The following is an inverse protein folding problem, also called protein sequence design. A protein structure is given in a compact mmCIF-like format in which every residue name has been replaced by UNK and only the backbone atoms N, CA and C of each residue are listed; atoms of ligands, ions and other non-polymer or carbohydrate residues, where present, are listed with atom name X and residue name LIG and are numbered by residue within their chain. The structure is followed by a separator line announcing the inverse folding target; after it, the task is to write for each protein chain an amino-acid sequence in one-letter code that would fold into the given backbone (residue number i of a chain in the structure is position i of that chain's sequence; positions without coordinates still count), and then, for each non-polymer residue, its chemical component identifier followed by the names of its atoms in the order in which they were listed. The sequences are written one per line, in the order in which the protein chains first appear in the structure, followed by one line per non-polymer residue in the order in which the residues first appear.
data_IF_177550629992
#
_entry.id   IF_177550629992
#
_cell.length_a   1.000
_cell.length_b   1.000
_cell.length_c   1.000
_cell.angle_alpha   90.00
_cell.angle_beta   90.00
_cell.angle_gamma   90.00
#
_symmetry.space_group_name_H-M   'P 1'
#
loop_
_entity.id
_entity.type
_entity.pdbx_description
1 polymer ?
#
# COMPACT_ATOMS: atom_id res chain seq x y z
N UNK A 1 37.24 5.12 -1.43
CA UNK A 1 36.67 4.89 0.36
C UNK A 1 35.68 4.21 -0.21
N UNK A 2 35.46 3.14 0.15
CA UNK A 2 34.19 2.33 -0.15
C UNK A 2 33.21 2.08 0.72
N UNK A 3 32.23 2.62 0.27
CA UNK A 3 30.96 2.85 1.62
C UNK A 3 30.38 1.22 1.61
N UNK A 4 30.73 0.89 2.29
CA UNK A 4 29.74 -0.32 2.64
C UNK A 4 28.45 -0.31 3.21
N UNK A 5 27.61 0.10 2.11
CA UNK A 5 26.33 -0.25 2.45
C UNK A 5 26.01 -0.92 3.39
N UNK A 6 25.73 -0.99 4.60
CA UNK A 6 25.52 -1.52 5.50
C UNK A 6 23.42 -1.22 5.09
N UNK A 7 23.16 -2.09 4.28
CA UNK A 7 21.85 -2.20 4.17
C UNK A 7 20.88 -2.23 5.33
N UNK A 8 20.15 -1.62 5.26
CA UNK A 8 19.13 -1.47 7.09
C UNK A 8 18.36 -2.66 6.82
N UNK A 9 18.08 -3.48 7.28
CA UNK A 9 16.67 -4.71 6.75
C UNK A 9 15.86 -3.90 6.75
N UNK A 10 15.17 -2.54 6.68
CA UNK A 10 14.34 -2.35 6.60
C UNK A 10 13.27 -3.12 5.52
N UNK A 11 11.77 -3.14 5.85
CA UNK A 11 11.31 -3.97 4.69
C UNK A 11 11.50 -2.69 3.71
N UNK A 12 11.16 -3.36 2.60
CA UNK A 12 11.56 -2.32 0.59
C UNK A 12 10.61 -3.44 -0.29
N UNK A 13 10.35 -2.27 -0.97
CA UNK A 13 9.29 -3.11 -2.10
C UNK A 13 10.52 -3.44 -3.08
N UNK A 14 10.41 -4.67 -3.79
CA UNK A 14 11.33 -5.03 -4.79
C UNK A 14 11.31 -4.47 -5.93
N UNK A 15 12.61 -4.82 -6.89
CA UNK A 15 13.11 -4.15 -7.88
C UNK A 15 12.20 -4.25 -8.97
N UNK A 16 11.44 -3.54 -9.42
CA UNK A 16 10.31 -3.82 -10.57
C UNK A 16 9.14 -3.93 -10.20
N UNK A 17 8.43 -4.20 -8.68
CA UNK A 17 6.92 -4.34 -8.49
C UNK A 17 6.79 -2.40 -8.55
N UNK A 18 5.34 -2.09 -8.85
CA UNK A 18 4.99 -1.24 -8.74
C UNK A 18 3.81 -1.24 -7.55
N UNK A 19 4.28 -0.33 -6.76
CA UNK A 19 3.73 -0.64 -5.22
C UNK A 19 2.06 -0.19 -5.07
N UNK A 20 1.85 1.08 -6.20
CA UNK A 20 0.24 1.55 -6.24
C UNK A 20 -0.40 0.48 -7.54
N UNK A 21 -0.18 -0.29 -7.91
CA UNK A 21 -1.07 -1.29 -8.74
C UNK A 21 -1.41 -2.74 -7.89
N UNK A 22 -0.01 -3.27 -7.76
CA UNK A 22 0.82 -4.66 -7.46
C UNK A 22 0.01 -4.83 -5.84
N UNK A 23 0.38 -3.87 -5.26
CA UNK A 23 0.20 -3.83 -3.50
C UNK A 23 -1.40 -3.42 -3.14
N UNK A 24 -1.80 -2.72 -3.60
CA UNK A 24 -3.64 -2.46 -3.72
C UNK A 24 -4.29 -3.33 -4.79
N UNK A 25 -3.73 -4.07 -5.58
CA UNK A 25 -4.80 -5.39 -6.17
C UNK A 25 -5.98 -5.65 -4.98
N UNK A 26 -6.67 -5.84 -5.43
CA UNK A 26 -8.07 -6.76 -4.30
C UNK A 26 -8.07 -7.76 -4.41
N UNK A 27 -7.60 -9.10 -3.95
CA UNK A 27 -7.72 -10.58 -3.95
C UNK A 27 -9.43 -10.62 -3.99
N UNK A 28 -9.28 -12.26 -4.78
CA UNK A 28 -9.99 -12.56 -5.49
C UNK A 28 -10.99 -13.57 -4.93
N UNK A 29 -12.45 -13.73 -4.84
CA UNK A 29 -13.11 -14.17 -3.94
C UNK A 29 -12.45 -15.72 -3.63
N UNK A 30 -11.83 -16.90 -4.54
CA UNK A 30 -10.98 -18.01 -4.43
C UNK A 30 -9.82 -17.34 -3.40
N UNK A 31 -8.95 -16.85 -3.85
CA UNK A 31 -7.98 -16.10 -2.92
C UNK A 31 -8.57 -15.95 -0.78
N UNK A 32 -9.62 -15.13 -0.90
CA UNK A 32 -10.70 -14.60 -0.22
C UNK A 32 -10.82 -16.32 0.70
N UNK A 33 -11.04 -17.12 0.19
CA UNK A 33 -11.90 -18.24 0.86
C UNK A 33 -11.08 -19.52 1.06
N UNK A 34 -9.87 -18.99 0.62
CA UNK A 34 -8.41 -20.03 1.12
C UNK A 34 -7.49 -19.53 1.50
N UNK A 35 -8.24 -17.74 2.23
CA UNK A 35 -7.29 -16.94 3.19
C UNK A 35 -6.03 -16.62 2.61
N UNK A 36 -5.67 -16.70 1.14
CA UNK A 36 -4.76 -15.78 0.65
C UNK A 36 -4.70 -14.39 0.97
N UNK A 37 -5.32 -13.68 1.53
CA UNK A 37 -5.28 -12.21 1.74
C UNK A 37 -5.03 -11.52 2.88
N UNK A 38 -4.41 -10.56 2.24
CA UNK A 38 -4.05 -9.33 3.85
C UNK A 38 -5.10 -8.53 4.07
N UNK A 39 -5.93 -8.45 4.81
CA UNK A 39 -6.84 -6.99 5.14
C UNK A 39 -6.16 -5.56 5.69
N UNK A 40 -6.08 -4.82 4.71
CA UNK A 40 -5.77 -3.39 4.18
C UNK A 40 -6.80 -2.99 5.20
N UNK A 41 -6.64 -1.60 5.64
CA UNK A 41 -7.55 -0.65 5.82
C UNK A 41 -7.23 0.90 5.85
N UNK A 42 -7.96 1.61 4.69
CA UNK A 42 -7.40 2.54 3.97
C UNK A 42 -7.88 3.68 4.96
N UNK A 43 -7.90 4.46 5.63
CA UNK A 43 -8.09 5.60 6.53
C UNK A 43 -8.32 7.28 5.25
N UNK A 44 -9.35 7.76 4.74
CA UNK A 44 -9.82 8.25 4.48
C UNK A 44 -10.37 10.18 4.47
N UNK A 45 -9.76 11.05 4.39
CA UNK A 45 -10.31 12.25 4.89
C UNK A 45 -11.22 12.73 3.74
N UNK A 46 -12.87 12.99 4.66
CA UNK A 46 -13.98 13.14 3.85
C UNK A 46 -13.50 14.98 3.77
N UNK A 47 -12.73 15.90 3.23
CA UNK A 47 -13.11 17.03 3.06
C UNK A 47 -14.01 17.53 2.48
N UNK A 48 -15.47 17.91 3.13
CA UNK A 48 -16.36 17.87 1.86
C UNK A 48 -15.70 19.59 2.22
N UNK A 49 -15.45 20.79 1.56
CA UNK A 49 -15.70 21.96 1.26
C UNK A 49 -17.00 22.70 1.91
N UNK A 50 -16.79 23.35 3.23
CA UNK A 50 -18.41 24.07 4.14
C UNK A 50 -18.60 25.11 2.58
N UNK A 51 -19.63 24.32 2.34
CA UNK A 51 -20.51 25.65 1.31
C UNK A 51 -20.29 26.68 1.55
N UNK A 52 -19.50 27.63 1.20
CA UNK A 52 -19.39 29.11 1.66
C UNK A 52 -20.56 29.50 1.73
N UNK A 53 -21.77 30.08 2.69
CA UNK A 53 -22.68 30.71 2.73
C UNK A 53 -22.34 32.18 2.23
N UNK A 54 -22.93 32.56 1.17
CA UNK A 54 -22.75 34.01 0.44
C UNK A 54 -21.55 34.55 0.78
#
# INVERSE_FOLDING_TARGET
MEFRRQRRDVPTVAPGIDDDEELNEPATKEEIERGDYTRVVTLAWDETEPAESQ
#
